data_IF_558581480091
#
_entry.id   IF_558581480091
#
_cell.length_a   1.000
_cell.length_b   1.000
_cell.length_c   1.000
_cell.angle_alpha   90.00
_cell.angle_beta   90.00
_cell.angle_gamma   90.00
#
_symmetry.space_group_name_H-M   'P 1'
#
loop_
_entity.id
_entity.type
_entity.pdbx_description
1 polymer ?
#
# COMPACT_ATOMS: atom_id res chain seq x y z
N UNK A 1 -6.02 35.86 12.13
CA UNK A 1 -7.01 34.98 12.10
C UNK A 1 -7.28 33.48 12.55
N UNK A 2 -7.56 33.36 13.49
CA UNK A 2 -7.42 31.68 14.17
C UNK A 2 -9.04 31.13 12.57
N UNK A 3 -8.46 30.60 11.56
CA UNK A 3 -9.11 29.73 11.14
C UNK A 3 -9.50 28.52 12.08
N UNK A 4 -10.94 28.12 11.85
CA UNK A 4 -11.75 27.01 12.14
C UNK A 4 -10.64 25.81 11.91
N UNK A 5 -10.83 24.48 12.30
CA UNK A 5 -10.18 23.42 12.13
C UNK A 5 -11.11 22.75 10.81
N UNK A 6 -12.24 23.13 10.52
CA UNK A 6 -13.07 22.81 9.60
C UNK A 6 -12.51 23.57 8.23
N UNK A 7 -12.17 25.02 8.37
CA UNK A 7 -11.60 25.40 7.31
C UNK A 7 -9.98 24.81 6.41
N UNK A 8 -9.54 24.29 7.09
CA UNK A 8 -7.96 23.42 6.92
C UNK A 8 -8.66 21.99 6.93
N UNK A 9 -9.29 21.03 7.15
CA UNK A 9 -9.91 20.35 6.23
C UNK A 9 -10.43 20.73 4.85
N UNK A 10 -11.52 21.76 4.62
CA UNK A 10 -12.11 21.61 3.34
C UNK A 10 -11.01 22.66 2.24
N UNK A 11 -10.19 23.09 2.78
CA UNK A 11 -8.89 23.17 1.61
C UNK A 11 -8.06 22.50 1.22
N UNK A 12 -7.70 21.47 1.92
CA UNK A 12 -7.16 20.02 1.96
C UNK A 12 -8.04 19.55 0.98
N UNK A 13 -9.46 18.96 1.02
CA UNK A 13 -10.29 18.14 0.49
C UNK A 13 -10.62 19.66 -1.32
N UNK A 14 -10.37 20.56 -0.72
CA UNK A 14 -10.57 21.05 -2.15
C UNK A 14 -9.20 20.70 -3.36
N UNK A 15 -7.81 21.28 -2.35
CA UNK A 15 -6.44 20.97 -2.45
C UNK A 15 -5.98 19.46 -3.87
N UNK A 16 -6.59 18.28 -2.71
CA UNK A 16 -6.48 17.42 -3.59
C UNK A 16 -7.31 16.71 -4.29
N UNK A 17 -8.73 17.14 -4.22
CA UNK A 17 -9.72 17.03 -5.58
C UNK A 17 -9.14 17.87 -6.86
N UNK A 18 -9.03 18.83 -6.71
CA UNK A 18 -8.67 19.74 -7.72
C UNK A 18 -6.86 18.64 -8.22
N UNK A 19 -6.42 18.32 -7.16
CA UNK A 19 -4.78 17.55 -7.65
C UNK A 19 -5.00 16.70 -8.77
N UNK A 20 -5.87 15.83 -8.50
CA UNK A 20 -6.49 14.39 -8.64
C UNK A 20 -7.12 14.41 -10.20
N UNK A 21 -8.11 16.23 -10.41
CA UNK A 21 -9.02 16.40 -11.64
C UNK A 21 -10.22 15.28 -10.81
N UNK A 22 -10.43 14.86 -9.46
CA UNK A 22 -11.99 14.64 -9.28
C UNK A 22 -12.51 15.44 -8.75
N UNK A 23 -13.83 15.59 -8.60
CA UNK A 23 -15.10 16.61 -8.34
C UNK A 23 -15.13 16.66 -6.87
N UNK A 24 -14.71 15.60 -5.97
CA UNK A 24 -14.77 15.43 -4.21
C UNK A 24 -13.89 14.45 -3.66
N UNK A 25 -13.09 15.17 -2.39
CA UNK A 25 -12.53 14.32 -1.93
C UNK A 25 -13.19 14.66 -0.44
N UNK A 26 -12.61 13.38 0.37
CA UNK A 26 -13.23 13.64 1.79
C UNK A 26 -12.13 13.09 2.50
N UNK A 27 -11.90 13.96 3.44
CA UNK A 27 -10.53 14.04 4.42
C UNK A 27 -11.01 12.66 5.66
N UNK A 28 -9.85 12.06 5.61
CA UNK A 28 -9.91 10.80 6.74
C UNK A 28 -8.76 10.69 7.30
N UNK A 29 -8.98 10.06 8.84
CA UNK A 29 -7.63 9.83 10.10
C UNK A 29 -6.91 9.27 9.49
N UNK A 30 -7.02 8.44 8.43
CA UNK A 30 -5.49 7.63 8.03
C UNK A 30 -6.43 6.91 6.56
N UNK A 31 -5.30 6.02 5.69
CA UNK A 31 -5.46 5.38 4.61
C UNK A 31 -6.41 4.08 4.94
N UNK A 32 -6.23 3.34 6.27
CA UNK A 32 -7.00 2.53 6.73
C UNK A 32 -8.84 2.64 6.91
N UNK A 33 -8.88 4.21 7.58
CA UNK A 33 -9.84 4.46 7.64
C UNK A 33 -10.35 4.55 6.07
N UNK A 34 -9.79 5.31 5.75
CA UNK A 34 -10.34 5.96 4.06
C UNK A 34 -10.75 4.32 3.40
N UNK A 35 -9.92 3.27 3.23
CA UNK A 35 -10.00 2.34 2.93
C UNK A 35 -11.33 1.59 3.56
N UNK A 36 -11.81 1.67 4.91
CA UNK A 36 -13.03 1.24 5.30
C UNK A 36 -14.18 1.45 5.10
N UNK A 37 -13.97 3.33 4.81
CA UNK A 37 -14.90 3.35 4.47
C UNK A 37 -15.35 3.66 2.80
N UNK A 38 -14.62 3.33 2.32
CA UNK A 38 -14.51 2.76 0.98
C UNK A 38 -15.37 1.74 0.58
N UNK A 39 -14.81 0.62 1.55
CA UNK A 39 -15.48 -0.79 1.52
C UNK A 39 -16.72 -1.07 1.86
N UNK A 40 -17.73 0.14 3.20
CA UNK A 40 -19.07 0.05 3.40
C UNK A 40 -19.26 0.49 2.40
N UNK A 41 -19.01 0.77 0.90
CA UNK A 41 -20.08 1.47 -0.19
C UNK A 41 -20.24 0.46 -0.86
N UNK A 42 -19.63 -1.05 -0.52
CA UNK A 42 -20.11 -2.27 -1.47
C UNK A 42 -21.27 -2.84 -0.83
N UNK A 43 -22.39 -3.82 -1.70
CA UNK A 43 -23.27 -3.92 -0.94
C UNK A 43 -23.09 -5.08 -0.05
N UNK A 44 -24.21 -5.11 1.14
CA UNK A 44 -24.45 -6.06 2.34
C UNK A 44 -24.24 -7.67 1.87
N UNK A 45 -25.40 -7.84 0.81
CA UNK A 45 -25.41 -8.83 -0.11
C UNK A 45 -24.12 -9.46 -1.00
N UNK A 46 -23.07 -8.78 -0.47
CA UNK A 46 -21.96 -9.35 -0.94
C UNK A 46 -20.86 -8.55 -0.37
N UNK A 47 -20.70 -9.49 0.64
CA UNK A 47 -19.64 -8.96 1.86
C UNK A 47 -18.12 -9.24 1.41
N UNK A 48 -17.95 -9.96 0.55
CA UNK A 48 -16.36 -10.03 0.07
C UNK A 48 -15.68 -8.77 -0.58
N UNK A 49 -14.52 -8.41 -0.32
CA UNK A 49 -13.63 -7.76 -0.92
C UNK A 49 -12.35 -8.53 -1.55
N UNK A 50 -12.11 -8.44 -2.76
CA UNK A 50 -11.10 -9.17 -3.34
C UNK A 50 -9.68 -8.28 -3.36
N UNK A 51 -8.79 -8.63 -2.87
CA UNK A 51 -7.79 -8.07 -2.64
C UNK A 51 -6.23 -8.53 -2.99
N UNK A 52 -5.67 -7.79 -3.13
CA UNK A 52 -3.96 -8.58 -4.09
C UNK A 52 -3.42 -9.54 -2.91
N UNK A 53 -3.05 -11.02 -2.88
CA UNK A 53 -2.31 -11.74 -1.86
C UNK A 53 -0.98 -10.89 -1.45
N UNK A 54 -0.06 -9.82 -2.29
CA UNK A 54 0.83 -9.21 -1.95
C UNK A 54 0.71 -7.51 -1.65
N UNK A 55 0.78 -7.59 -0.58
CA UNK A 55 0.34 -6.25 0.08
C UNK A 55 0.45 -5.60 1.93
N UNK A 56 0.45 -4.74 2.33
CA UNK A 56 0.71 -4.71 3.74
C UNK A 56 -0.97 -5.19 4.10
N UNK A 57 -1.06 -5.33 5.49
CA UNK A 57 -1.79 -5.63 6.29
C UNK A 57 -3.46 -4.72 6.67
N UNK A 58 -3.38 -3.61 6.11
CA UNK A 58 -4.13 -2.70 6.34
C UNK A 58 -5.13 -2.35 6.13
N UNK A 59 -5.20 -3.63 4.60
CA UNK A 59 -6.54 -3.13 3.81
C UNK A 59 -7.88 -4.58 4.31
N UNK A 60 -6.65 -5.28 5.02
CA UNK A 60 -7.33 -6.60 5.58
C UNK A 60 -8.03 -6.22 7.07
N UNK A 61 -7.49 -5.37 7.51
CA UNK A 61 -7.97 -4.83 8.95
C UNK A 61 -9.38 -3.79 8.37
N UNK A 62 -9.09 -3.05 7.59
CA UNK A 62 -9.82 -2.12 6.99
C UNK A 62 -11.16 -2.44 6.30
N UNK A 63 -11.18 -3.66 5.88
CA UNK A 63 -12.58 -4.99 5.67
C UNK A 63 -13.08 -5.23 6.69
N UNK A 64 -12.03 -5.63 7.93
CA UNK A 64 -13.00 -6.33 9.19
C UNK A 64 -13.56 -5.00 9.98
N UNK A 65 -12.98 -4.00 9.76
CA UNK A 65 -13.58 -2.04 10.03
C UNK A 65 -15.22 -2.13 9.90
N UNK A 66 -15.14 -2.47 8.11
CA UNK A 66 -16.25 -2.13 7.38
C UNK A 66 -17.52 -3.52 7.52
N UNK A 67 -16.94 -4.43 8.30
CA UNK A 67 -18.04 -5.74 8.49
C UNK A 67 -17.62 -6.53 6.86
N UNK A 68 -16.81 -6.23 6.29
CA UNK A 68 -16.50 -7.07 5.19
C UNK A 68 -15.55 -8.08 5.59
N UNK A 69 -15.31 -9.73 4.17
CA UNK A 69 -14.50 -10.34 4.41
C UNK A 69 -13.44 -10.52 3.21
N UNK A 70 -12.32 -9.91 3.83
CA UNK A 70 -11.19 -10.15 2.36
C UNK A 70 -11.79 -11.18 1.88
N UNK A 71 -11.28 -11.55 0.79
CA UNK A 71 -10.66 -12.94 -0.02
C UNK A 71 -9.22 -11.88 -0.46
N UNK A 72 -8.68 -12.85 -1.59
CA UNK A 72 -6.93 -12.94 -1.92
C UNK A 72 -6.90 -13.56 -3.42
N UNK A 73 -6.69 -12.83 -4.19
CA UNK A 73 -5.93 -13.12 -5.42
C UNK A 73 -4.67 -12.84 -5.71
N UNK A 74 -4.24 -13.66 -6.62
CA UNK A 74 -2.78 -13.69 -6.78
C UNK A 74 -1.91 -12.29 -7.62
N UNK A 75 -1.46 -12.07 -8.14
CA UNK A 75 -0.44 -11.01 -8.30
C UNK A 75 0.01 -11.49 -9.95
N UNK A 76 0.78 -10.16 -10.30
CA UNK A 76 1.72 -10.29 -11.70
C UNK A 76 2.99 -10.02 -11.80
N UNK A 77 3.79 -11.25 -12.02
CA UNK A 77 5.23 -11.47 -11.66
C UNK A 77 5.83 -9.79 -12.05
N UNK A 78 5.75 -9.41 -13.02
CA UNK A 78 6.29 -8.17 -13.29
C UNK A 78 5.83 -6.68 -12.56
N UNK A 79 5.05 -6.23 -11.61
CA UNK A 79 4.78 -5.88 -11.16
C UNK A 79 4.44 -5.69 -10.08
N UNK A 80 3.88 -6.92 -9.46
CA UNK A 80 3.51 -7.25 -8.13
C UNK A 80 1.83 -7.07 -7.40
N UNK A 81 1.15 -6.46 -9.27
CA UNK A 81 0.07 -5.93 -8.69
C UNK A 81 -1.25 -6.87 -9.33
N UNK A 82 -2.00 -6.65 -8.77
CA UNK A 82 -3.82 -7.80 -8.67
C UNK A 82 -3.81 -8.34 -10.16
N UNK A 83 -4.14 -9.66 -10.45
CA UNK A 83 -3.80 -9.79 -11.79
C UNK A 83 -5.41 -10.12 -12.16
N UNK A 84 -5.30 -8.90 -13.70
CA UNK A 84 -6.79 -9.12 -13.55
C UNK A 84 -7.57 -9.80 -14.89
N UNK A 85 -6.34 -11.15 -14.72
CA UNK A 85 -6.97 -12.17 -15.59
C UNK A 85 -7.81 -13.03 -14.36
N UNK A 86 -7.23 -13.07 -13.27
CA UNK A 86 -8.05 -13.90 -11.87
C UNK A 86 -8.87 -13.03 -11.44
N UNK A 87 -9.06 -11.55 -11.59
CA UNK A 87 -9.74 -10.60 -10.72
C UNK A 87 -11.15 -11.52 -11.88
N UNK A 88 -11.29 -11.52 -12.99
CA UNK A 88 -12.30 -11.62 -14.07
C UNK A 88 -12.27 -13.32 -13.69
N UNK A 89 -11.82 -13.83 -13.49
CA UNK A 89 -11.88 -15.80 -12.89
C UNK A 89 -12.77 -15.58 -11.58
N UNK A 90 -12.44 -15.06 -10.91
CA UNK A 90 -13.06 -15.03 -9.30
C UNK A 90 -14.20 -14.06 -9.53
N UNK A 91 -14.40 -13.06 -10.15
CA UNK A 91 -15.95 -12.57 -10.07
C UNK A 91 -16.58 -12.99 -11.12
N UNK A 92 -16.29 -13.98 -11.81
CA UNK A 92 -17.72 -15.16 -12.68
C UNK A 92 -18.10 -16.32 -11.39
N UNK A 93 -17.00 -16.48 -10.96
CA UNK A 93 -17.65 -17.62 -9.87
C UNK A 93 -18.47 -17.31 -8.45
N UNK A 94 -17.84 -15.89 -8.07
CA UNK A 94 -18.34 -15.57 -6.54
C UNK A 94 -19.22 -14.15 -6.89
N UNK A 95 -20.14 -14.69 -6.71
CA UNK A 95 -21.19 -13.41 -6.62
C UNK A 95 -21.26 -12.63 -5.57
N UNK A 96 -20.60 -12.96 -4.49
CA UNK A 96 -20.44 -12.03 -3.12
C UNK A 96 -19.22 -11.29 -2.65
N UNK A 97 -18.70 -11.38 -4.17
CA UNK A 97 -17.24 -9.84 -4.14
C UNK A 97 -18.73 -9.23 -4.51
N UNK A 98 -18.22 -8.12 -3.50
CA UNK A 98 -18.77 -6.66 -3.74
C UNK A 98 -17.67 -5.80 -4.48
N UNK A 99 -16.23 -5.74 -3.95
CA UNK A 99 -15.39 -4.66 -4.44
C UNK A 99 -14.00 -5.58 -4.42
N UNK A 100 -13.18 -5.01 -5.84
CA UNK A 100 -12.05 -5.25 -5.31
C UNK A 100 -11.14 -4.07 -5.34
N UNK A 101 -10.06 -4.00 -4.62
CA UNK A 101 -8.95 -3.38 -4.61
C UNK A 101 -7.75 -3.54 -5.11
N UNK A 102 -7.61 -2.30 -6.24
CA UNK A 102 -6.47 -2.49 -6.80
C UNK A 102 -5.45 -1.44 -6.46
N UNK A 103 -4.22 -2.09 -6.17
CA UNK A 103 -3.30 -1.45 -5.22
C UNK A 103 -2.42 -0.88 -6.02
N UNK A 104 -1.31 -0.03 -6.31
CA UNK A 104 -0.58 0.37 -7.27
C UNK A 104 0.84 0.42 -6.40
N UNK A 105 1.26 -1.10 -6.34
CA UNK A 105 1.85 -1.72 -5.20
C UNK A 105 3.58 -1.12 -5.56
N UNK A 106 4.42 -1.09 -4.39
CA UNK A 106 5.59 -0.30 -4.84
C UNK A 106 5.72 1.09 -5.73
N UNK A 107 4.75 1.46 -6.43
CA UNK A 107 4.64 2.78 -7.40
C UNK A 107 4.25 2.06 -9.07
N UNK A 108 4.23 1.22 -8.85
CA UNK A 108 3.97 -0.02 -10.48
C UNK A 108 2.67 0.36 -10.66
N UNK A 109 1.62 0.74 -11.57
CA UNK A 109 0.55 0.84 -12.29
C UNK A 109 -0.10 -0.83 -12.18
N UNK A 110 -1.16 -0.48 -11.71
CA UNK A 110 -2.17 -1.62 -11.49
C UNK A 110 -2.98 -1.48 -13.25
N UNK A 111 -3.12 -2.24 -13.80
CA UNK A 111 -3.86 -2.67 -15.26
C UNK A 111 -5.41 -2.03 -15.13
N UNK A 112 -5.77 -0.77 -14.85
CA UNK A 112 -6.75 0.07 -14.16
C UNK A 112 -7.87 -0.51 -15.17
N UNK A 113 -7.35 -0.17 -16.39
CA UNK A 113 -8.07 -0.14 -17.71
C UNK A 113 -9.20 -1.29 -17.97
N UNK A 114 -8.42 -2.49 -17.38
CA UNK A 114 -8.75 -3.86 -17.24
C UNK A 114 -9.91 -4.34 -16.26
N UNK A 115 -9.45 -4.04 -15.29
CA UNK A 115 -10.02 -4.13 -14.18
C UNK A 115 -11.35 -3.45 -14.00
N UNK A 116 -11.38 -1.57 -14.80
CA UNK A 116 -12.83 -1.26 -14.91
C UNK A 116 -13.58 -1.77 -15.53
N UNK A 117 -12.92 -2.27 -16.40
CA UNK A 117 -14.22 -2.99 -17.73
C UNK A 117 -14.79 -4.16 -16.75
N UNK A 118 -13.68 -4.85 -16.08
CA UNK A 118 -14.46 -6.36 -15.36
C UNK A 118 -15.15 -5.90 -15.00
N UNK A 119 -14.77 -5.20 -13.46
CA UNK A 119 -15.40 -4.97 -12.35
C UNK A 119 -16.92 -3.84 -12.49
N UNK A 120 -16.71 -3.39 -13.80
CA UNK A 120 -18.33 -2.52 -14.44
C UNK A 120 -18.58 -3.70 -14.92
N UNK A 121 -18.47 -5.04 -15.53
CA UNK A 121 -19.61 -6.13 -16.01
C UNK A 121 -19.76 -6.94 -15.30
N UNK A 122 -19.62 -6.96 -14.17
CA UNK A 122 -19.84 -7.34 -12.78
C UNK A 122 -20.48 -6.50 -12.14
N UNK A 123 -20.92 -5.37 -12.14
CA UNK A 123 -21.13 -4.74 -11.19
C UNK A 123 -21.11 -4.56 -9.46
N UNK A 124 -19.30 -4.42 -9.40
CA UNK A 124 -18.37 -4.50 -8.56
C UNK A 124 -18.16 -3.16 -8.17
N UNK A 125 -17.74 -2.56 -7.01
CA UNK A 125 -16.92 -1.60 -6.87
C UNK A 125 -15.64 -1.86 -7.04
N UNK A 126 -15.19 -0.58 -7.88
CA UNK A 126 -13.40 -0.73 -7.81
C UNK A 126 -12.97 0.28 -7.00
N UNK A 127 -11.86 -0.01 -6.17
CA UNK A 127 -11.10 0.83 -5.26
C UNK A 127 -9.85 0.96 -5.97
N UNK A 128 -8.86 1.79 -6.35
CA UNK A 128 -8.10 2.48 -6.49
C UNK A 128 -6.59 2.66 -5.57
N UNK A 129 -6.22 1.92 -5.09
CA UNK A 129 -5.41 2.63 -3.86
C UNK A 129 -3.63 3.03 -4.02
N UNK A 130 -3.77 4.12 -4.02
CA UNK A 130 -2.59 5.12 -4.09
C UNK A 130 -1.38 5.33 -2.87
N UNK A 131 -1.43 4.24 -1.49
CA UNK A 131 -1.00 4.09 -0.65
C UNK A 131 0.86 4.26 -0.95
N UNK A 132 1.00 3.71 -1.92
CA UNK A 132 2.21 3.51 -2.34
C UNK A 132 2.97 4.25 -3.68
N UNK A 133 2.37 5.08 -4.34
CA UNK A 133 2.07 5.68 -5.62
C UNK A 133 1.86 7.09 -5.54
N UNK A 134 1.18 7.89 -4.71
CA UNK A 134 0.47 9.41 -4.60
C UNK A 134 1.77 10.13 -5.55
N UNK A 135 1.09 10.88 -6.65
CA UNK A 135 1.32 11.68 -7.68
C UNK A 135 1.81 11.05 -8.90
N UNK A 136 1.67 9.31 -8.91
CA UNK A 136 2.32 8.58 -10.01
C UNK A 136 1.09 8.96 -10.75
N UNK A 137 1.57 8.56 -12.41
CA UNK A 137 0.77 8.57 -13.52
C UNK A 137 1.02 6.99 -14.66
N UNK A 138 -0.20 7.62 -15.55
CA UNK A 138 0.03 6.34 -16.40
C UNK A 138 0.37 6.90 -17.73
N UNK A 139 0.69 5.68 -18.63
CA UNK A 139 1.31 6.45 -19.84
C UNK A 139 0.95 7.02 -20.54
N UNK A 140 -0.28 7.59 -20.73
CA UNK A 140 -1.45 8.79 -21.44
C UNK A 140 -0.89 9.93 -20.44
N UNK A 141 -0.36 9.90 -19.60
CA UNK A 141 -0.14 11.11 -18.24
C UNK A 141 -0.99 11.23 -17.47
N UNK A 142 -2.39 10.66 -17.48
CA UNK A 142 -3.37 10.67 -16.45
C UNK A 142 -2.68 10.28 -15.28
N UNK A 143 -3.29 10.96 -13.98
CA UNK A 143 -2.64 10.26 -12.60
C UNK A 143 -3.28 9.36 -12.17
N UNK A 144 -2.46 8.71 -11.77
CA UNK A 144 -3.16 7.20 -10.49
C UNK A 144 -4.44 8.06 -9.62
N UNK A 145 -5.21 7.40 -9.11
CA UNK A 145 -6.61 8.30 -8.63
C UNK A 145 -7.59 8.29 -9.69
N UNK A 146 -7.22 8.65 -10.84
CA UNK A 146 -8.35 8.65 -11.34
C UNK A 146 -9.21 8.06 -12.40
N UNK A 147 -9.23 6.40 -12.01
CA UNK A 147 -9.26 5.45 -12.35
C UNK A 147 -10.56 4.50 -11.74
N UNK A 148 -10.56 4.90 -10.50
CA UNK A 148 -10.99 3.74 -9.66
C UNK A 148 -12.93 4.41 -9.73
N UNK A 149 -13.54 3.92 -9.38
CA UNK A 149 -15.15 4.15 -8.49
C UNK A 149 -14.81 4.93 -7.32
N UNK A 150 -13.89 4.80 -6.54
CA UNK A 150 -13.27 5.69 -5.53
C UNK A 150 -12.03 5.58 -5.69
N UNK A 151 -10.97 6.13 -5.03
CA UNK A 151 -9.66 6.09 -4.49
C UNK A 151 -9.45 6.59 -3.28
N UNK A 152 -7.89 6.10 -3.15
CA UNK A 152 -7.62 6.11 -1.79
C UNK A 152 -6.04 6.70 -2.06
N UNK A 153 -5.94 7.85 -1.14
CA UNK A 153 -4.52 8.30 -0.81
C UNK A 153 -4.54 7.85 1.28
N UNK A 154 -3.02 7.67 1.29
CA UNK A 154 -2.26 7.80 2.31
C UNK A 154 -1.81 8.84 2.74
N UNK A 155 -1.10 9.32 3.82
CA UNK A 155 -0.16 10.17 4.34
C UNK A 155 0.42 10.12 5.41
N UNK A 156 0.30 8.65 5.99
CA UNK A 156 0.87 8.33 7.05
C UNK A 156 2.53 7.77 6.92
N UNK A 157 3.80 7.49 8.11
CA UNK A 157 4.23 7.14 7.96
C UNK A 157 4.89 6.04 6.54
N UNK A 158 5.91 6.59 6.28
CA UNK A 158 6.85 6.25 5.03
C UNK A 158 6.60 6.18 3.65
N UNK A 159 5.40 6.80 3.34
CA UNK A 159 4.57 7.09 2.23
C UNK A 159 5.31 8.60 1.60
N UNK A 160 5.20 8.76 0.14
CA UNK A 160 5.42 9.85 -0.39
C UNK A 160 5.38 10.67 -0.13
N UNK A 161 4.07 11.19 0.14
CA UNK A 161 3.88 12.65 0.94
C UNK A 161 3.42 11.82 2.13
N UNK A 162 4.90 11.86 3.85
CA UNK A 162 5.07 11.34 4.74
C UNK A 162 4.09 12.61 5.27
N UNK A 163 2.94 12.77 6.14
CA UNK A 163 3.01 13.65 7.42
C UNK A 163 2.26 13.04 8.67
N UNK A 164 3.10 11.49 8.84
CA UNK A 164 2.79 10.71 9.85
C UNK A 164 1.46 10.24 10.25
N UNK A 165 0.23 11.21 9.45
CA UNK A 165 -1.24 11.19 9.65
C UNK A 165 -1.73 11.44 8.22
N UNK A 166 -3.25 10.55 8.03
CA UNK A 166 -4.13 11.79 7.22
C UNK A 166 -3.80 10.21 6.30
N UNK A 167 -5.94 10.99 5.74
CA UNK A 167 -6.02 9.79 4.38
C UNK A 167 -7.21 10.62 3.39
N UNK A 168 -7.64 10.38 2.27
CA UNK A 168 -8.37 10.85 1.49
C UNK A 168 -8.47 9.73 0.66
N UNK A 169 -10.53 10.10 0.25
CA UNK A 169 -11.08 9.34 -0.60
C UNK A 169 -11.32 10.28 -1.52
N UNK A 170 -11.36 9.85 -2.75
CA UNK A 170 -11.65 10.53 -4.02
C UNK A 170 -12.54 10.01 -4.83
N UNK A 171 -13.61 10.84 -5.09
CA UNK A 171 -14.60 10.35 -6.20
C UNK A 171 -15.53 11.51 -6.95
N UNK A 172 -16.51 10.92 -7.99
CA UNK A 172 -16.84 11.75 -8.93
C UNK A 172 -18.28 11.70 -8.66
N UNK A 173 -19.05 10.62 -8.29
CA UNK A 173 -20.19 10.41 -7.88
C UNK A 173 -20.25 11.47 -6.38
N UNK A 174 -22.09 12.22 -6.61
CA UNK A 174 -22.08 13.54 -5.39
C UNK A 174 -22.62 12.14 -4.38
N UNK A 175 -23.42 11.19 -4.74
CA UNK A 175 -23.91 10.38 -3.66
C UNK A 175 -23.14 9.45 -2.79
N UNK A 176 -21.75 8.59 -3.68
CA UNK A 176 -21.03 8.75 -2.82
C UNK A 176 -20.10 9.50 -2.10
N UNK A 177 -19.88 10.78 -2.57
CA UNK A 177 -19.37 11.63 -1.38
C UNK A 177 -20.04 11.92 -0.30
N UNK A 178 -21.65 11.72 -0.26
CA UNK A 178 -22.63 12.79 0.65
C UNK A 178 -22.33 11.01 1.48
N UNK A 179 -22.20 9.95 0.95
CA UNK A 179 -22.57 8.93 1.85
C UNK A 179 -21.31 7.97 2.67
N UNK A 180 -20.38 8.66 2.16
CA UNK A 180 -18.90 9.06 3.06
C UNK A 180 -18.65 10.04 4.16
N UNK A 181 -19.05 10.98 3.55
CA UNK A 181 -19.54 12.29 4.85
C UNK A 181 -20.00 11.62 6.04
N UNK A 182 -20.88 10.95 5.58
CA UNK A 182 -21.84 10.56 6.88
C UNK A 182 -21.15 9.48 7.27
N UNK A 183 -20.53 8.32 7.49
CA UNK A 183 -19.92 7.02 7.34
C UNK A 183 -18.36 7.84 7.73
N UNK A 184 -18.16 9.24 7.78
CA UNK A 184 -16.92 9.54 8.17
C UNK A 184 -17.07 9.89 9.65
N UNK A 185 -18.45 10.80 9.59
CA UNK A 185 -18.92 11.51 10.90
C UNK A 185 -19.36 10.64 12.29
N UNK A 186 -19.75 9.46 11.65
CA UNK A 186 -19.62 8.33 12.95
C UNK A 186 -18.84 7.37 13.20
N UNK A 187 -17.68 7.55 12.83
CA UNK A 187 -16.04 6.91 13.06
C UNK A 187 -15.55 7.57 14.78
N UNK A 188 -15.12 6.98 15.49
CA UNK A 188 -14.75 7.62 16.85
C UNK A 188 -13.47 8.31 16.39
N UNK A 189 -13.69 9.89 17.13
CA UNK A 189 -12.11 10.56 16.83
C UNK A 189 -11.00 9.58 17.05
N UNK A 190 -9.79 10.22 17.41
CA UNK A 190 -8.54 9.44 17.33
C UNK A 190 -8.19 9.80 19.20
N UNK A 191 -7.92 8.66 19.63
CA UNK A 191 -7.18 8.23 20.62
C UNK A 191 -6.52 9.01 21.33
N UNK A 192 -6.41 9.94 22.37
CA UNK A 192 -5.33 10.40 22.76
C UNK A 192 -4.01 9.89 23.19
N UNK A 193 -3.99 8.60 23.49
CA UNK A 193 -3.13 7.75 23.63
C UNK A 193 -2.13 6.92 22.93
N UNK A 194 -2.52 7.53 21.39
CA UNK A 194 -2.05 6.77 20.19
C UNK A 194 -0.53 6.22 20.11
N UNK A 195 0.38 7.10 20.77
CA UNK A 195 1.77 6.90 21.01
C UNK A 195 1.94 5.24 21.22
N UNK A 196 1.39 4.92 22.77
CA UNK A 196 1.43 4.47 23.60
C UNK A 196 0.90 2.70 22.48
N UNK A 197 -0.22 3.25 22.15
CA UNK A 197 -0.55 1.62 21.59
C UNK A 197 -0.21 1.29 19.91
N UNK A 198 1.03 2.74 19.51
CA UNK A 198 1.50 2.01 18.52
C UNK A 198 2.62 1.22 18.69
N UNK A 199 3.35 2.07 20.00
CA UNK A 199 4.53 0.96 20.20
C UNK A 199 3.76 0.13 20.50
N UNK A 200 3.15 -0.52 21.13
CA UNK A 200 2.36 -1.97 21.91
C UNK A 200 2.37 -2.70 20.45
N UNK A 201 1.47 -1.68 19.26
CA UNK A 201 1.62 -2.71 17.88
C UNK A 201 2.66 -2.97 17.36
N UNK A 202 3.69 -2.11 17.49
CA UNK A 202 4.89 -2.65 16.93
C UNK A 202 5.93 -3.67 17.81
N UNK A 203 5.91 -3.60 18.91
CA UNK A 203 6.22 -5.30 19.50
C UNK A 203 5.57 -5.80 19.37
N UNK A 204 4.26 -6.28 19.31
CA UNK A 204 3.52 -7.30 19.20
C UNK A 204 3.61 -8.11 17.63
N UNK A 205 3.88 -6.94 16.85
CA UNK A 205 3.81 -7.36 15.69
C UNK A 205 4.97 -8.08 14.98
N UNK A 206 6.34 -7.63 15.18
CA UNK A 206 7.75 -7.92 15.12
C UNK A 206 8.03 -8.96 15.65
N UNK A 207 7.15 -9.29 17.37
CA UNK A 207 6.99 -10.79 17.69
C UNK A 207 6.43 -11.63 17.71
N UNK A 208 5.51 -11.56 16.66
CA UNK A 208 4.60 -12.58 16.26
C UNK A 208 5.48 -13.08 14.92
N UNK A 209 5.86 -12.02 14.26
CA UNK A 209 6.66 -12.36 12.74
C UNK A 209 7.92 -12.87 13.39
N UNK A 210 8.74 -12.83 14.20
CA UNK A 210 9.81 -13.93 14.55
C UNK A 210 9.54 -15.09 15.02
N UNK A 211 8.32 -15.46 15.84
CA UNK A 211 7.46 -16.87 16.94
C UNK A 211 7.13 -17.39 15.05
N UNK A 212 6.34 -16.69 14.00
CA UNK A 212 5.73 -17.15 13.29
C UNK A 212 6.66 -17.62 11.49
N UNK A 213 7.92 -16.99 11.71
CA UNK A 213 9.17 -17.69 11.03
C UNK A 213 9.81 -18.97 11.55
N UNK A 214 9.54 -19.35 12.69
CA UNK A 214 10.00 -20.73 13.30
C UNK A 214 8.74 -21.83 13.29
N UNK A 215 7.32 -21.55 14.11
CA UNK A 215 6.27 -22.11 13.83
C UNK A 215 5.12 -21.03 13.23
N UNK A 216 4.50 -21.14 11.77
CA UNK A 216 3.29 -20.51 11.33
C UNK A 216 1.89 -20.52 12.70
N UNK A 217 1.84 -21.56 12.94
CA UNK A 217 0.76 -21.16 13.84
C UNK A 217 0.43 -19.66 14.71
N UNK A 218 1.68 -19.36 15.24
CA UNK A 218 1.88 -17.91 15.74
C UNK A 218 1.20 -17.01 15.18
N UNK A 219 0.98 -16.79 13.17
CA UNK A 219 0.48 -15.90 12.29
C UNK A 219 -1.30 -15.85 12.96
N UNK A 220 -1.79 -17.50 13.65
CA UNK A 220 -3.18 -17.14 13.72
C UNK A 220 -3.24 -15.41 14.84
N UNK A 221 -2.17 -15.24 15.79
CA UNK A 221 -2.12 -14.48 16.64
C UNK A 221 -2.38 -12.62 15.94
N UNK A 222 -2.38 -12.36 14.38
CA UNK A 222 -2.95 -11.54 13.81
C UNK A 222 -4.62 -11.44 13.40
N UNK A 223 -5.02 -12.59 14.08
CA UNK A 223 -6.48 -12.91 14.01
C UNK A 223 -7.45 -11.60 14.58
N UNK A 224 -6.36 -11.40 15.93
CA UNK A 224 -7.03 -10.19 16.96
C UNK A 224 -6.40 -8.85 16.47
N UNK A 225 -5.80 -8.56 15.82
CA UNK A 225 -5.61 -7.69 15.59
C UNK A 225 -5.92 -6.35 14.87
N UNK A 226 -6.84 -6.29 14.14
CA UNK A 226 -7.91 -5.76 13.57
C UNK A 226 -8.83 -5.07 14.98
N UNK A 227 -9.33 -5.74 15.75
CA UNK A 227 -9.86 -5.80 17.39
C UNK A 227 -9.08 -5.03 18.07
N UNK A 228 -8.02 -5.60 18.69
CA UNK A 228 -7.06 -4.87 19.37
C UNK A 228 -6.46 -3.32 18.92
N UNK A 229 -6.05 -3.17 17.51
CA UNK A 229 -5.38 -2.12 17.30
C UNK A 229 -6.52 -0.77 16.38
N UNK A 230 -7.77 -1.61 16.60
CA UNK A 230 -9.17 -0.94 15.82
C UNK A 230 -9.03 0.89 16.35
N UNK A 231 -8.59 1.57 17.35
CA UNK A 231 -8.77 2.68 18.26
C UNK A 231 -7.06 3.67 17.11
N UNK A 232 -5.92 2.90 16.69
CA UNK A 232 -4.68 3.31 15.73
C UNK A 232 -4.82 3.27 14.31
N UNK A 233 -6.13 2.53 14.00
CA UNK A 233 -6.34 2.35 12.49
C UNK A 233 -7.72 3.20 11.71
N UNK A 234 -8.60 3.01 12.86
CA UNK A 234 -9.64 3.63 12.44
C UNK A 234 -10.28 4.91 13.64
N UNK A 235 -10.26 5.90 12.38
CA UNK A 235 -10.51 6.96 13.64
C UNK A 235 -11.08 8.10 12.96
N UNK A 236 -11.47 8.84 12.93
CA UNK A 236 -11.68 10.40 12.22
C UNK A 236 -10.86 11.31 11.80
N UNK A 237 -10.62 11.73 10.86
CA UNK A 237 -9.92 12.82 10.51
C UNK A 237 -9.39 14.12 11.27
N UNK A 238 -8.12 14.50 11.06
CA UNK A 238 -7.67 15.40 11.96
C UNK A 238 -7.00 16.91 11.29
N UNK A 239 -7.24 18.02 11.33
CA UNK A 239 -7.40 19.25 10.81
C UNK A 239 -5.91 19.63 10.26
N UNK A 240 -4.87 19.10 11.69
CA UNK A 240 -3.34 19.42 12.11
C UNK A 240 -2.95 18.59 10.73
N UNK A 241 -3.63 17.15 10.30
CA UNK A 241 -2.60 16.50 9.15
C UNK A 241 -3.22 17.20 7.94
N UNK A 242 -4.21 17.90 7.83
CA UNK A 242 -4.87 18.33 6.30
C UNK A 242 -4.41 19.62 6.15
N UNK A 243 -3.87 20.32 6.89
CA UNK A 243 -2.74 21.71 6.76
C UNK A 243 -1.54 21.04 6.06
N UNK A 244 -0.23 20.12 6.84
CA UNK A 244 0.37 19.45 6.46
C UNK A 244 0.21 19.01 5.27
N UNK A 245 -0.53 18.21 4.74
CA UNK A 245 -0.56 17.95 3.52
C UNK A 245 -0.60 18.59 2.60
N UNK A 246 -1.64 19.87 2.77
CA UNK A 246 -1.77 20.87 1.29
C UNK A 246 -0.25 21.93 1.58
N UNK A 247 0.14 21.87 2.54
CA UNK A 247 1.96 22.86 2.51
C UNK A 247 2.70 21.59 1.85
N UNK A 248 2.70 20.70 1.92
CA UNK A 248 4.10 20.06 1.53
C UNK A 248 3.55 19.51 -0.39
N UNK A 249 1.94 19.55 -0.78
CA UNK A 249 2.04 18.82 -1.73
C UNK A 249 2.29 20.16 -3.14
N UNK A 250 3.37 21.14 -2.21
CA UNK A 250 3.94 21.93 -3.70
C UNK A 250 5.16 21.97 -3.61
N UNK A 251 5.99 20.82 -2.88
CA UNK A 251 6.76 20.14 -2.88
C UNK A 251 7.32 18.69 -3.57
N UNK A 252 5.87 18.02 -3.62
CA UNK A 252 5.78 17.23 -4.96
C UNK A 252 6.46 16.71 -5.52
N UNK A 253 6.44 17.39 -6.40
CA UNK A 253 7.55 17.31 -7.77
C UNK A 253 9.04 17.10 -8.03
N UNK A 254 9.06 17.58 -6.67
CA UNK A 254 10.89 17.79 -6.13
C UNK A 254 10.95 16.74 -5.60
N UNK A 255 10.21 15.76 -4.71
CA UNK A 255 10.27 14.69 -3.92
C UNK A 255 10.16 13.65 -5.36
N UNK A 256 9.46 14.05 -5.81
CA UNK A 256 8.67 12.75 -6.92
C UNK A 256 10.46 12.99 -8.23
N UNK A 257 11.01 14.03 -8.11
CA UNK A 257 12.62 13.75 -9.01
C UNK A 257 13.21 13.04 -8.34
N UNK A 258 13.76 13.63 -6.78
CA UNK A 258 14.53 12.86 -5.97
C UNK A 258 14.63 11.14 -6.11
N UNK A 259 12.85 10.45 -5.67
CA UNK A 259 13.20 9.45 -5.80
C UNK A 259 13.42 8.83 -7.05
N UNK A 260 13.00 8.97 -8.24
CA UNK A 260 13.27 8.97 -9.33
C UNK A 260 14.82 9.09 -9.72
N UNK A 261 15.61 9.84 -9.67
CA UNK A 261 17.02 9.89 -10.20
C UNK A 261 17.70 8.91 -8.61
N UNK A 262 17.46 8.69 -7.84
CA UNK A 262 18.10 7.43 -6.78
C UNK A 262 17.55 6.30 -7.48
N UNK A 263 16.34 6.06 -7.74
CA UNK A 263 15.91 4.37 -8.17
C UNK A 263 16.33 4.34 -9.28
N UNK A 264 16.91 5.15 -10.30
CA UNK A 264 17.53 5.25 -11.85
C UNK A 264 18.84 4.61 -11.38
N UNK A 265 19.53 5.40 -10.42
CA UNK A 265 21.38 5.19 -10.03
C UNK A 265 21.22 3.25 -9.63
N UNK A 266 20.04 3.24 -9.31
CA UNK A 266 19.96 1.70 -8.42
C UNK A 266 19.45 0.73 -10.23
N UNK A 267 18.61 1.16 -10.74
CA UNK A 267 18.51 0.50 -11.65
C UNK A 267 19.66 0.15 -12.85
N UNK A 268 20.48 1.63 -12.95
CA UNK A 268 21.46 1.12 -13.77
C UNK A 268 23.17 0.41 -12.97
N UNK A 269 22.79 0.37 -11.75
CA UNK A 269 24.09 0.11 -11.22
C UNK A 269 23.72 -1.53 -10.94
N UNK A 270 22.57 -1.57 -10.80
CA UNK A 270 22.39 -3.46 -10.18
C UNK A 270 21.63 -4.57 -11.30
N UNK A 271 21.17 -4.15 -12.97
CA UNK A 271 20.36 -4.49 -13.72
C UNK A 271 21.20 -5.60 -13.85
N UNK A 272 22.71 -5.75 -14.33
CA UNK A 272 23.52 -6.71 -14.86
C UNK A 272 23.99 -6.95 -13.95
N UNK A 273 23.60 -7.58 -12.24
CA UNK A 273 24.21 -7.93 -11.97
C UNK A 273 23.55 -9.56 -11.68
N UNK A 274 24.65 -10.66 -11.92
CA UNK A 274 24.33 -11.86 -12.02
C UNK A 274 23.05 -12.06 -10.69
N UNK A 275 22.01 -12.59 -10.76
CA UNK A 275 21.05 -13.28 -9.72
C UNK A 275 20.68 -12.19 -9.44
N UNK A 276 20.47 -11.05 -9.73
CA UNK A 276 19.19 -9.55 -9.64
C UNK A 276 18.09 -9.87 -10.56
N UNK A 277 17.04 -9.68 -10.46
CA UNK A 277 16.13 -9.29 -11.15
C UNK A 277 15.32 -7.90 -11.17
N UNK A 278 14.78 -6.79 -11.58
CA UNK A 278 14.47 -5.76 -11.88
C UNK A 278 13.15 -6.16 -11.99
N UNK A 279 12.12 -5.57 -11.27
CA UNK A 279 11.03 -5.23 -11.87
C UNK A 279 10.69 -4.69 -13.40
N UNK A 280 10.28 -5.31 -14.62
CA UNK A 280 10.37 -4.16 -15.94
C UNK A 280 9.00 -3.24 -15.86
N UNK A 281 9.87 -2.55 -16.51
CA UNK A 281 8.84 -1.36 -16.85
C UNK A 281 8.27 -0.16 -15.66
N UNK A 282 8.81 0.19 -14.67
CA UNK A 282 8.27 1.09 -13.70
C UNK A 282 8.36 2.18 -14.37
N UNK A 283 6.87 2.45 -14.04
CA UNK A 283 5.95 3.44 -14.96
C UNK A 283 5.96 4.89 -14.08
N UNK A 284 5.89 4.40 -13.02
CA UNK A 284 5.08 5.39 -11.53
C UNK A 284 6.39 6.34 -10.48
N UNK A 285 5.71 6.23 -9.22
CA UNK A 285 6.70 6.73 -8.34
C UNK A 285 7.53 6.30 -7.94
N UNK A 286 8.90 5.96 -7.71
CA UNK A 286 8.62 4.77 -6.67
C UNK A 286 9.12 4.89 -5.19
N UNK A 287 8.02 4.48 -4.17
CA UNK A 287 8.15 4.13 -2.88
C UNK A 287 9.11 3.96 -2.52
N UNK A 288 10.18 2.68 -2.93
CA UNK A 288 10.97 2.59 -2.94
C UNK A 288 11.74 1.43 -4.07
N UNK A 289 12.83 1.79 -4.29
CA UNK A 289 13.89 1.19 -5.07
C UNK A 289 13.44 -1.00 -4.98
N UNK A 290 12.72 -1.70 -5.99
CA UNK A 290 12.74 -3.01 -5.68
C UNK A 290 13.24 -3.51 -6.31
N UNK A 291 13.85 -4.67 -5.92
CA UNK A 291 14.57 -5.88 -7.22
C UNK A 291 14.43 -7.32 -6.33
N UNK A 292 14.73 -8.36 -6.57
CA UNK A 292 14.96 -9.25 -6.79
C UNK A 292 16.08 -10.21 -6.71
N UNK A 293 16.14 -11.21 -5.36
CA UNK A 293 17.24 -12.11 -5.62
C UNK A 293 16.84 -13.36 -5.59
N UNK A 294 17.57 -14.41 -4.97
CA UNK A 294 17.20 -15.84 -4.69
C UNK A 294 16.99 -15.83 -3.72
N UNK A 295 15.74 -16.29 -3.00
CA UNK A 295 15.08 -16.53 -2.19
C UNK A 295 15.87 -16.94 -0.82
N UNK A 296 17.26 -17.76 -0.86
CA UNK A 296 18.28 -18.88 0.08
C UNK A 296 18.98 -17.39 0.07
N UNK A 297 19.02 -16.73 -0.97
CA UNK A 297 20.42 -15.70 -0.38
C UNK A 297 20.24 -14.49 -0.24
N UNK A 298 18.29 -14.22 -0.23
CA UNK A 298 18.31 -12.56 0.20
C UNK A 298 18.14 -12.12 2.18
N UNK A 299 18.05 -13.28 3.05
CA UNK A 299 18.34 -13.09 4.47
C UNK A 299 19.54 -12.85 4.77
N UNK A 300 20.79 -13.69 3.85
CA UNK A 300 22.05 -13.29 4.45
C UNK A 300 22.62 -11.45 3.65
N UNK A 301 22.36 -11.46 2.60
CA UNK A 301 22.86 -10.23 1.82
C UNK A 301 21.52 -8.63 2.63
N UNK A 302 20.35 -9.00 3.11
CA UNK A 302 19.59 -8.23 3.90
C UNK A 302 20.54 -7.86 5.41
N UNK A 303 20.76 -9.16 6.37
CA UNK A 303 21.99 -8.71 7.21
C UNK A 303 22.87 -7.82 7.22
N UNK A 304 23.71 -8.21 6.11
CA UNK A 304 24.74 -7.60 5.59
C UNK A 304 25.09 -6.16 5.67
N UNK A 305 23.67 -5.69 4.44
CA UNK A 305 23.02 -4.13 4.30
C UNK A 305 23.54 -3.24 5.88
N UNK A 306 21.87 -4.12 6.71
CA UNK A 306 21.87 -3.82 7.99
C UNK A 306 23.02 -3.27 8.99
N UNK A 307 24.31 -4.26 8.62
CA UNK A 307 25.42 -4.10 9.86
C UNK A 307 26.33 -3.27 8.95
N UNK A 308 26.08 -2.90 8.20
CA UNK A 308 26.99 -1.48 7.17
C UNK A 308 26.13 -0.35 7.52
N UNK A 309 24.87 -0.16 8.26
CA UNK A 309 24.74 0.74 8.64
C UNK A 309 23.61 1.18 7.82
N UNK A 310 22.91 0.54 6.43
CA UNK A 310 22.17 0.83 5.34
C UNK A 310 20.64 0.48 5.42
N UNK A 311 19.85 0.77 5.45
CA UNK A 311 18.44 0.78 5.42
C UNK A 311 17.59 -0.23 4.05
N UNK A 312 17.15 -1.23 4.68
CA UNK A 312 16.52 -2.46 3.97
C UNK A 312 15.64 -3.41 4.63
N UNK A 313 14.47 -3.64 3.51
CA UNK A 313 13.05 -4.26 3.78
C UNK A 313 13.16 -5.58 2.88
N UNK A 314 11.71 -5.99 3.39
CA UNK A 314 11.55 -7.15 2.46
C UNK A 314 10.04 -6.93 2.04
N UNK A 315 9.09 -5.65 2.03
CA UNK A 315 8.02 -5.98 1.88
C UNK A 315 7.37 -5.89 0.75
N UNK A 316 6.35 -7.08 0.49
CA UNK A 316 5.82 -7.42 1.98
C UNK A 316 5.84 -8.55 1.85
N UNK A 317 5.73 -9.49 2.81
CA UNK A 317 5.16 -10.96 3.18
C UNK A 317 3.76 -11.21 2.35
N UNK A 318 3.88 -12.41 2.33
CA UNK A 318 2.75 -13.11 1.73
C UNK A 318 1.63 -13.24 3.09
N UNK A 319 0.14 -12.46 3.33
CA UNK A 319 -0.59 -11.78 4.00
C UNK A 319 -1.68 -13.40 3.99
N UNK A 320 -1.44 -14.51 3.26
CA UNK A 320 -2.79 -15.56 3.41
C UNK A 320 -2.57 -16.03 4.45
N UNK A 321 -1.71 -16.30 4.81
CA UNK A 321 -1.33 -17.17 5.61
C UNK A 321 -1.70 -16.47 7.07
N UNK A 322 -1.74 -15.29 7.21
CA UNK A 322 -1.93 -14.07 8.19
C UNK A 322 -3.52 -14.11 8.55
N UNK A 323 -4.23 -14.62 7.72
CA UNK A 323 -5.67 -14.11 7.49
C UNK A 323 -6.69 -15.21 7.97
N UNK A 324 -8.07 -15.73 8.54
CA UNK A 324 -8.26 -16.86 8.67
C UNK A 324 -8.87 -17.20 6.89
N UNK A 325 -9.37 -15.91 6.36
CA UNK A 325 -9.78 -16.63 4.47
C UNK A 325 -9.03 -17.16 3.31
N UNK A 326 -7.61 -16.20 3.60
CA UNK A 326 -6.53 -16.86 3.33
C UNK A 326 -6.21 -18.19 3.41
N UNK A 327 -6.02 -18.37 4.91
CA UNK A 327 -5.43 -19.66 5.30
C UNK A 327 -6.40 -20.77 4.73
N UNK A 328 -7.76 -20.58 4.52
CA UNK A 328 -9.20 -20.77 3.74
C UNK A 328 -9.19 -21.11 2.32
N UNK A 329 -8.38 -20.31 1.89
CA UNK A 329 -8.48 -20.58 -0.37
C UNK A 329 -7.24 -21.49 0.34
N UNK A 330 -5.97 -21.31 0.96
CA UNK A 330 -5.23 -22.04 0.78
C UNK A 330 -3.73 -21.33 -0.19
N UNK A 331 -2.63 -21.73 0.46
CA UNK A 331 -1.38 -21.00 -0.27
C UNK A 331 -0.80 -20.90 -1.20
N UNK A 332 -1.11 -22.61 -1.77
CA UNK A 332 -0.75 -22.92 -3.28
C UNK A 332 -1.87 -22.05 -4.57
N UNK A 333 -2.92 -21.54 -4.15
CA UNK A 333 -3.40 -20.78 -5.13
C UNK A 333 -3.01 -19.17 -5.54
N UNK A 334 -1.60 -19.17 -4.60
CA UNK A 334 -1.28 -17.38 -4.26
C UNK A 334 0.82 -17.62 -5.11
N UNK A 335 0.67 -18.35 -6.05
CA UNK A 335 2.47 -18.74 -6.26
C UNK A 335 3.51 -17.93 -6.49
N UNK A 336 2.67 -16.96 -7.53
CA UNK A 336 3.60 -15.70 -7.28
C UNK A 336 3.65 -15.09 -6.19
N UNK A 337 2.80 -14.31 -5.56
CA UNK A 337 2.70 -13.87 -4.36
C UNK A 337 3.81 -14.00 -3.84
N UNK A 338 3.67 -15.81 -3.37
CA UNK A 338 4.77 -16.35 -2.54
C UNK A 338 6.01 -16.39 -3.25
N UNK A 339 6.45 -16.27 -4.09
CA UNK A 339 7.89 -16.19 -5.01
C UNK A 339 8.36 -14.61 -4.50
N UNK A 340 7.74 -13.83 -4.80
CA UNK A 340 8.24 -12.25 -4.60
C UNK A 340 8.38 -11.92 -3.09
N UNK A 341 7.40 -12.37 -2.47
CA UNK A 341 7.07 -12.35 -0.78
C UNK A 341 8.89 -12.77 -0.55
N UNK A 342 9.35 -13.96 -1.18
CA UNK A 342 10.39 -14.55 -0.59
C UNK A 342 11.55 -13.83 -1.41
N UNK A 343 11.73 -13.06 -3.06
CA UNK A 343 13.04 -12.89 -3.23
C UNK A 343 12.69 -11.20 -3.50
N UNK A 344 11.94 -10.54 -2.66
CA UNK A 344 11.82 -8.96 -3.21
C UNK A 344 12.88 -8.64 -1.67
N UNK A 345 13.96 -7.56 -2.58
CA UNK A 345 14.21 -6.52 -1.56
C UNK A 345 13.82 -4.90 -2.36
N UNK A 346 14.02 -4.18 -1.10
CA UNK A 346 13.28 -2.71 -1.11
C UNK A 346 14.70 -2.31 -0.59
N UNK A 347 15.02 -0.98 -1.33
CA UNK A 347 15.95 0.61 -0.65
C UNK A 347 15.29 1.83 -0.80
N UNK A 348 15.82 2.19 0.20
CA UNK A 348 15.11 3.83 0.18
C UNK A 348 15.56 4.32 -0.93
N UNK A 349 14.56 5.34 -1.45
CA UNK A 349 14.95 6.40 -2.58
C UNK A 349 14.48 7.88 -1.64
N UNK A 350 13.75 7.75 -0.60
CA UNK A 350 13.92 9.14 0.31
C UNK A 350 14.85 9.98 0.10
N UNK A 351 14.43 11.04 0.84
CA UNK A 351 15.20 12.02 0.90
C UNK A 351 16.68 11.52 2.55
N UNK A 352 16.66 10.62 2.70
CA UNK A 352 17.51 10.15 3.66
C UNK A 352 18.49 9.57 2.62
N UNK A 353 18.64 9.30 1.66
CA UNK A 353 19.17 8.54 0.54
C UNK A 353 19.74 9.50 -0.74
N UNK A 354 20.91 10.22 -0.71
CA UNK A 354 21.67 10.92 -1.79
C UNK A 354 22.40 9.58 -2.74
N UNK A 355 22.63 10.48 -4.09
CA UNK A 355 23.67 9.87 -4.73
C UNK A 355 24.53 9.14 -4.01
N UNK A 356 25.75 9.85 -3.58
CA UNK A 356 26.81 9.49 -2.47
C UNK A 356 26.45 8.49 -1.32
N UNK A 357 25.23 8.37 -0.50
CA UNK A 357 24.83 7.05 -0.20
C UNK A 357 24.57 5.75 -0.67
N UNK A 358 23.57 5.93 -1.89
CA UNK A 358 23.39 5.19 -2.65
C UNK A 358 24.07 4.53 -3.14
N UNK A 359 25.24 5.39 -3.92
CA UNK A 359 26.52 4.63 -4.29
C UNK A 359 26.83 3.61 -3.48
N UNK A 360 27.20 4.75 -2.32
CA UNK A 360 28.14 3.21 -1.29
C UNK A 360 27.17 2.20 -0.88
N UNK A 361 25.54 2.35 -1.38
CA UNK A 361 25.33 0.74 -0.96
C UNK A 361 25.00 -0.29 -2.30
N UNK A 362 24.92 0.50 -2.95
CA UNK A 362 25.29 -0.04 -4.61
C UNK A 362 26.65 -0.76 -4.38
N UNK A 363 27.60 -0.21 -4.12
CA UNK A 363 29.03 -1.10 -4.21
C UNK A 363 29.52 -2.19 -3.16
N UNK A 364 28.75 -1.76 -1.63
CA UNK A 364 28.51 -3.16 -1.03
C UNK A 364 27.82 -4.52 -1.66
N UNK A 365 26.56 -3.91 -1.92
CA UNK A 365 25.51 -4.75 -2.49
C UNK A 365 26.36 -5.52 -3.99
N UNK A 366 27.30 -5.14 -4.38
CA UNK A 366 28.12 -5.67 -5.72
C UNK A 366 29.07 -6.64 -4.99
N UNK A 367 29.91 -6.59 -3.64
CA UNK A 367 30.75 -6.95 -2.79
C UNK A 367 29.94 -8.31 -2.33
N UNK A 368 28.50 -7.81 -1.47
CA UNK A 368 28.07 -9.23 -0.81
C UNK A 368 27.67 -9.90 -1.38
N UNK A 369 26.61 -10.02 -3.11
CA UNK A 369 26.25 -10.68 -3.78
C UNK A 369 27.47 -11.70 -4.28
N UNK A 370 29.03 -10.91 -4.90
CA UNK A 370 29.73 -11.45 -5.49
C UNK A 370 30.58 -12.75 -4.72
N UNK A 371 30.87 -12.36 -3.16
CA UNK A 371 31.08 -13.55 -2.00
C UNK A 371 30.57 -14.31 -1.99
N UNK A 372 29.07 -14.21 -1.72
CA UNK A 372 27.79 -15.33 -1.56
C UNK A 372 28.13 -16.02 -2.52
N UNK A 373 28.52 -16.06 -4.06
CA UNK A 373 28.57 -17.25 -4.79
C UNK A 373 30.00 -17.93 -4.96
N UNK A 374 31.03 -17.35 -4.37
CA UNK A 374 32.44 -17.82 -4.10
C UNK A 374 32.09 -18.96 -2.65
N UNK A 375 31.34 -18.86 -1.96
CA UNK A 375 31.38 -19.87 -0.94
C UNK A 375 30.36 -20.86 -1.24
#
# INVERSE_FOLDING_TARGET
MIFSESVWVQDCEATLAKFFGRKYCIWTGNGTSALSLSYSLSSTNRPKILLPALMCMHPMFAATYADRTPVFCDVLEESGTIDPDLVEDMLSKDENIGAVLAVHLFGNAAQMSRLKATCAAHQVLLIEDLAQAFGGRFADGSLFGSSGDVSVASFGYSKILDTGDGGAILTDDPSVADTLRNLESEIPVRLEDAPSFASAYKVLYYQIVSLGAQDARFFELFDLFPELFRPLFHYRATAAAALMVSNRLSALDLEIQNRKLIADLYASELAELPGVKLFPGFSGVPWRFNFRVDALARPELMRRIRQEGFDVSSWYPILTDWNPSGRSQGSHLFPIANNLSREIVNLWVDQSYDECRATALVKFIKIALSEQRGS
#
